data_IF_654233471990
#
_entry.id   IF_654233471990
#
_cell.length_a   1.000
_cell.length_b   1.000
_cell.length_c   1.000
_cell.angle_alpha   90.00
_cell.angle_beta   90.00
_cell.angle_gamma   90.00
#
_symmetry.space_group_name_H-M   'P 1'
#
loop_
_entity.id
_entity.type
_entity.pdbx_description
1 polymer ?
#
# COMPACT_ATOMS: atom_id res chain seq x y z
N UNK A 1 -4.00 -14.27 -34.65
CA UNK A 1 -4.47 -13.35 -34.01
C UNK A 1 -3.12 -12.73 -32.35
N UNK A 2 -2.34 -11.69 -32.65
CA UNK A 2 -1.58 -10.89 -31.62
C UNK A 2 -2.21 -11.18 -30.65
N UNK A 3 -2.13 -11.31 -29.30
CA UNK A 3 -2.71 -11.30 -28.12
C UNK A 3 -2.88 -9.70 -28.07
N UNK A 4 -4.08 -9.06 -27.45
CA UNK A 4 -4.41 -7.68 -27.31
C UNK A 4 -3.51 -7.28 -25.95
N UNK A 5 -2.44 -6.69 -25.88
CA UNK A 5 -1.19 -6.57 -25.28
C UNK A 5 -1.92 -5.87 -23.96
N UNK A 6 -2.51 -6.13 -22.53
CA UNK A 6 -2.72 -5.09 -21.65
C UNK A 6 -2.68 -4.11 -21.33
N UNK A 7 -3.30 -3.37 -21.51
CA UNK A 7 -3.30 -1.59 -21.45
C UNK A 7 -4.35 -1.12 -20.33
N UNK A 8 -3.53 -0.36 -19.18
CA UNK A 8 -4.50 0.50 -18.29
C UNK A 8 -4.68 1.58 -19.13
N UNK A 9 -5.97 1.96 -19.10
CA UNK A 9 -7.12 2.80 -19.67
C UNK A 9 -7.01 2.91 -21.69
N UNK A 10 -6.21 1.69 -21.97
CA UNK A 10 -6.02 1.27 -23.60
C UNK A 10 -4.43 2.08 -23.54
N UNK A 11 -4.00 2.83 -22.93
CA UNK A 11 -2.47 3.62 -23.14
C UNK A 11 -1.29 3.51 -22.31
N UNK A 12 -1.35 2.79 -20.87
CA UNK A 12 -0.39 2.62 -20.23
C UNK A 12 -0.03 1.08 -19.78
N UNK A 13 1.05 0.97 -20.15
CA UNK A 13 1.63 -0.78 -20.26
C UNK A 13 2.15 -1.15 -18.86
N UNK A 14 2.27 -2.64 -18.41
CA UNK A 14 2.30 -2.82 -17.71
C UNK A 14 4.08 -3.60 -17.35
N UNK A 15 4.17 -3.63 -18.62
CA UNK A 15 5.38 -4.10 -18.12
C UNK A 15 6.42 -3.95 -17.87
N UNK A 16 6.79 -2.44 -17.69
CA UNK A 16 8.28 -1.51 -17.41
C UNK A 16 7.93 -1.65 -15.89
N UNK A 17 6.92 -2.07 -15.11
CA UNK A 17 6.28 -1.50 -13.65
C UNK A 17 7.06 -2.12 -12.66
N UNK A 18 8.42 -2.00 -11.92
CA UNK A 18 8.97 -3.04 -11.69
C UNK A 18 8.63 -2.29 -9.68
N UNK A 19 8.31 -3.17 -8.80
CA UNK A 19 8.12 -2.72 -7.27
C UNK A 19 9.66 -3.42 -6.91
N UNK A 20 10.35 -2.12 -6.41
CA UNK A 20 11.62 -2.04 -5.54
C UNK A 20 11.78 -2.52 -4.39
N UNK A 21 10.53 -2.48 -3.93
CA UNK A 21 10.93 -2.45 -2.17
C UNK A 21 10.44 -4.08 -2.14
N UNK A 22 11.36 -5.26 -1.77
CA UNK A 22 11.06 -6.77 -1.76
C UNK A 22 9.86 -7.16 -1.14
N UNK A 23 9.73 -6.45 0.16
CA UNK A 23 8.76 -6.91 1.34
C UNK A 23 7.60 -6.69 0.54
N UNK A 24 7.54 -5.47 -0.24
CA UNK A 24 5.92 -5.13 -1.03
C UNK A 24 5.32 -5.74 -1.71
N UNK A 25 6.03 -6.73 -3.08
CA UNK A 25 6.52 -7.20 -4.11
C UNK A 25 5.05 -8.08 -3.77
N UNK A 26 4.50 -9.23 -3.00
CA UNK A 26 3.32 -9.64 -2.83
C UNK A 26 2.38 -9.38 -2.37
N UNK A 27 2.36 -7.55 -2.03
CA UNK A 27 0.69 -7.19 -1.24
C UNK A 27 0.69 -6.03 -2.42
N UNK A 28 1.72 -5.56 -3.79
CA UNK A 28 1.35 -4.60 -4.79
C UNK A 28 0.92 -5.43 -5.88
N UNK A 29 -0.41 -5.84 -6.37
CA UNK A 29 -0.51 -6.39 -7.16
C UNK A 29 -0.53 -5.89 -9.13
N UNK A 30 0.58 -5.89 -9.45
CA UNK A 30 1.18 -5.55 -10.60
C UNK A 30 1.57 -6.65 -11.58
N UNK A 31 1.48 -8.07 -10.90
CA UNK A 31 1.61 -8.53 -11.90
C UNK A 31 0.58 -9.40 -13.05
N UNK A 32 1.18 -10.17 -14.09
CA UNK A 32 0.26 -10.32 -14.85
C UNK A 32 -1.42 -10.69 -14.63
N UNK A 33 -1.54 -11.60 -13.53
CA UNK A 33 -2.57 -11.47 -13.07
C UNK A 33 -3.92 -10.20 -12.45
N UNK A 34 -2.94 -9.39 -12.44
CA UNK A 34 -3.48 -8.47 -11.77
C UNK A 34 -3.36 -7.31 -12.98
N UNK A 35 -3.30 -7.57 -14.10
CA UNK A 35 -3.32 -6.50 -15.24
C UNK A 35 -4.90 -6.21 -15.78
N UNK A 36 -5.38 -5.14 -15.75
CA UNK A 36 -6.87 -4.82 -15.94
C UNK A 36 -6.80 -3.52 -17.04
N UNK A 37 -7.66 -3.60 -17.84
CA UNK A 37 -8.26 -2.18 -19.01
C UNK A 37 -8.53 -1.30 -18.29
N UNK A 38 -9.50 -1.63 -17.08
CA UNK A 38 -9.93 -0.65 -16.53
C UNK A 38 -9.56 -1.06 -14.66
N UNK A 39 -9.64 -0.16 -13.71
CA UNK A 39 -9.88 -0.21 -12.37
C UNK A 39 -11.17 -0.60 -11.96
N UNK A 40 -12.10 -1.49 -12.65
CA UNK A 40 -13.10 -1.35 -12.62
C UNK A 40 -13.84 -3.45 -12.41
N UNK A 41 -13.08 -4.20 -11.39
CA UNK A 41 -13.41 -5.26 -11.46
C UNK A 41 -14.72 -5.88 -10.81
N UNK A 42 -15.10 -6.50 -10.77
CA UNK A 42 -16.44 -7.58 -10.44
C UNK A 42 -15.34 -8.79 -8.96
N UNK A 43 -14.47 -8.57 -8.96
CA UNK A 43 -13.46 -9.27 -7.65
C UNK A 43 -14.18 -9.35 -6.22
N UNK A 44 -14.61 -10.83 -5.97
CA UNK A 44 -14.97 -10.88 -4.13
C UNK A 44 -13.63 -11.01 -3.67
N UNK A 45 -12.98 -9.52 -3.19
CA UNK A 45 -11.51 -9.68 -2.16
C UNK A 45 -12.20 -9.32 -1.01
N UNK A 46 -13.25 -9.44 -0.05
CA UNK A 46 -13.22 -9.11 1.01
C UNK A 46 -13.23 -11.22 1.23
N UNK A 47 -13.52 -11.96 0.65
CA UNK A 47 -14.37 -12.61 0.76
C UNK A 47 -13.08 -13.90 2.08
N UNK A 48 -11.86 -13.67 1.95
CA UNK A 48 -10.70 -14.28 2.82
C UNK A 48 -9.74 -13.20 2.87
N UNK A 49 -9.41 -12.99 4.41
CA UNK A 49 -8.34 -12.19 5.09
C UNK A 49 -7.05 -11.44 4.11
N UNK A 50 -6.51 -12.48 3.17
CA UNK A 50 -5.15 -12.28 2.56
C UNK A 50 -5.95 -11.80 0.82
N UNK A 51 -6.94 -11.89 0.35
CA UNK A 51 -7.33 -11.96 -0.99
C UNK A 51 -6.94 -10.40 -1.29
N UNK A 52 -7.56 -9.46 -0.57
CA UNK A 52 -7.17 -8.28 -1.07
C UNK A 52 -5.58 -7.90 -1.44
N UNK A 53 -4.76 -8.83 -1.04
CA UNK A 53 -3.78 -8.12 -1.67
C UNK A 53 -2.90 -8.61 -3.62
N UNK A 54 -4.52 -9.48 -3.94
CA UNK A 54 -4.64 -9.79 -5.32
C UNK A 54 -5.33 -8.66 -6.11
N UNK A 55 -5.85 -7.65 -5.16
CA UNK A 55 -7.19 -6.67 -6.39
C UNK A 55 -5.68 -5.42 -6.74
N UNK A 56 -6.00 -5.21 -7.80
CA UNK A 56 -4.97 -4.49 -8.84
C UNK A 56 -4.87 -3.44 -8.15
N UNK A 57 -3.54 -2.54 -7.72
CA UNK A 57 -3.28 -1.42 -7.32
C UNK A 57 -3.95 -0.62 -7.32
N UNK A 58 -4.55 0.16 -8.59
CA UNK A 58 -4.91 1.13 -8.73
C UNK A 58 -6.83 0.74 -8.50
N UNK A 59 -7.29 -0.35 -8.83
CA UNK A 59 -8.40 -0.28 -8.46
C UNK A 59 -8.61 -0.10 -6.47
N UNK A 60 -7.62 -0.54 -6.08
CA UNK A 60 -7.44 -0.28 -4.55
C UNK A 60 -7.51 1.18 -4.50
N UNK A 61 -6.80 2.18 -5.27
CA UNK A 61 -6.97 3.66 -5.30
C UNK A 61 -8.61 4.40 -5.92
N UNK A 62 -9.11 3.41 -6.58
CA UNK A 62 -10.46 4.03 -6.98
C UNK A 62 -11.49 3.60 -5.67
N UNK A 63 -10.97 2.62 -4.92
CA UNK A 63 -12.15 1.96 -3.58
C UNK A 63 -11.83 2.89 -3.10
N UNK A 64 -10.76 3.51 -2.77
CA UNK A 64 -10.24 4.81 -1.66
C UNK A 64 -10.72 6.22 -1.59
N UNK A 65 -11.18 6.33 -2.81
CA UNK A 65 -11.29 7.88 -3.15
C UNK A 65 -12.85 7.63 -3.01
N UNK A 66 -13.76 6.71 -3.32
CA UNK A 66 -15.25 6.46 -2.77
C UNK A 66 -15.72 6.90 -1.73
N UNK A 67 -14.67 6.93 -0.22
CA UNK A 67 -14.60 7.24 1.43
C UNK A 67 -15.80 8.19 1.48
N UNK A 68 -16.32 8.33 2.19
CA UNK A 68 -17.14 9.21 2.85
C UNK A 68 -18.60 9.65 2.66
N UNK A 69 -19.23 9.24 2.98
CA UNK A 69 -21.00 9.18 2.76
C UNK A 69 -21.30 9.75 1.03
N UNK A 70 -21.56 10.86 0.87
CA UNK A 70 -22.02 11.30 -0.40
C UNK A 70 -21.31 10.44 -1.46
N UNK A 71 -20.30 10.32 -1.77
CA UNK A 71 -19.40 9.67 -2.40
C UNK A 71 -19.29 8.01 -2.87
N UNK A 72 -20.13 7.46 -1.36
CA UNK A 72 -19.95 5.76 -1.42
C UNK A 72 -20.20 5.66 -2.66
N UNK A 73 -20.07 4.06 -3.02
CA UNK A 73 -19.98 3.10 -4.10
C UNK A 73 -19.97 4.01 -5.40
N UNK A 74 -19.70 5.00 -5.37
CA UNK A 74 -19.90 5.88 -6.87
C UNK A 74 -18.64 5.53 -7.32
N UNK A 75 -17.99 3.96 -7.74
CA UNK A 75 -16.94 3.96 -8.64
C UNK A 75 -16.57 4.49 -9.84
N UNK A 76 -17.25 4.51 -10.72
CA UNK A 76 -17.59 4.90 -12.00
C UNK A 76 -16.72 6.39 -12.22
N UNK A 77 -17.53 7.05 -11.20
CA UNK A 77 -16.64 8.44 -10.67
C UNK A 77 -15.11 8.72 -10.41
N UNK A 78 -14.98 7.54 -9.09
CA UNK A 78 -13.43 7.19 -9.22
C UNK A 78 -13.17 7.33 -10.16
N UNK A 79 -13.03 5.98 -11.20
CA UNK A 79 -12.17 5.91 -12.38
C UNK A 79 -12.18 6.72 -13.40
N UNK A 80 -13.14 7.72 -13.33
CA UNK A 80 -13.04 9.08 -14.44
C UNK A 80 -11.97 10.24 -13.11
N UNK A 81 -11.73 10.01 -12.34
CA UNK A 81 -10.80 11.07 -11.34
C UNK A 81 -9.38 10.16 -11.46
N UNK A 82 -9.38 9.19 -11.43
CA UNK A 82 -7.92 9.01 -11.60
C UNK A 82 -7.47 8.25 -13.09
N UNK A 83 -8.63 8.33 -13.97
CA UNK A 83 -7.74 8.33 -15.46
C UNK A 83 -7.38 9.65 -15.56
N UNK A 84 -8.42 10.98 -15.26
CA UNK A 84 -7.45 12.27 -15.43
C UNK A 84 -6.41 12.78 -14.44
N UNK A 85 -5.92 12.23 -13.57
CA UNK A 85 -4.94 11.73 -12.78
C UNK A 85 -3.37 11.21 -13.18
N UNK A 86 -3.30 10.56 -14.13
CA UNK A 86 -2.73 9.25 -14.37
C UNK A 86 -2.31 10.46 -15.61
N UNK A 87 -3.03 11.03 -16.17
CA UNK A 87 -2.67 11.50 -17.60
C UNK A 87 -1.67 13.13 -17.34
N UNK A 88 -2.33 13.55 -16.18
CA UNK A 88 -1.43 14.71 -15.52
C UNK A 88 -0.31 14.39 -14.92
N UNK A 89 -0.11 13.13 -13.92
CA UNK A 89 0.89 12.50 -14.06
C UNK A 89 2.02 12.27 -15.24
N UNK A 90 2.24 11.74 -15.74
CA UNK A 90 2.17 11.45 -16.99
C UNK A 90 2.89 12.72 -17.93
N UNK A 91 1.95 13.82 -18.09
CA UNK A 91 2.28 14.83 -18.81
C UNK A 91 3.08 15.57 -17.76
N UNK A 92 3.38 15.66 -16.61
CA UNK A 92 4.68 16.52 -16.01
C UNK A 92 5.88 15.65 -15.52
N UNK A 93 5.52 14.18 -15.56
CA UNK A 93 6.95 13.85 -15.35
C UNK A 93 7.59 12.95 -16.48
N UNK A 94 6.97 13.07 -17.49
CA UNK A 94 7.25 11.96 -18.73
C UNK A 94 7.37 10.78 -18.44
N UNK A 95 7.21 9.96 -17.51
CA UNK A 95 7.44 8.62 -17.39
C UNK A 95 5.49 8.06 -16.69
N UNK A 96 6.07 6.66 -16.71
CA UNK A 96 4.98 5.74 -16.51
C UNK A 96 4.24 5.83 -15.56
N UNK A 97 2.44 6.34 -15.84
CA UNK A 97 2.22 6.83 -14.38
C UNK A 97 1.99 5.81 -13.16
N UNK A 98 1.99 4.51 -13.84
CA UNK A 98 1.42 3.58 -12.78
C UNK A 98 2.84 2.99 -11.93
N UNK A 99 3.67 3.49 -12.53
CA UNK A 99 4.92 3.29 -11.94
C UNK A 99 5.67 4.07 -10.73
N UNK A 100 5.07 5.58 -10.63
CA UNK A 100 4.85 6.89 -9.99
C UNK A 100 4.08 6.57 -8.78
N UNK A 101 2.77 5.71 -8.87
CA UNK A 101 1.45 5.53 -8.34
C UNK A 101 2.62 4.35 -7.25
N UNK A 102 2.90 3.46 -7.70
CA UNK A 102 3.60 2.05 -7.09
C UNK A 102 4.78 2.90 -5.79
N UNK A 103 5.13 3.80 -6.43
CA UNK A 103 6.79 4.40 -5.55
C UNK A 103 6.20 5.13 -4.50
N UNK A 104 4.79 6.17 -4.92
CA UNK A 104 4.47 6.35 -3.69
C UNK A 104 3.42 5.94 -2.96
N UNK A 105 3.15 4.65 -2.99
CA UNK A 105 2.49 3.47 -2.14
C UNK A 105 3.91 2.82 -1.13
N UNK A 106 4.83 2.98 -2.02
CA UNK A 106 6.09 2.37 -1.33
C UNK A 106 6.22 3.19 0.01
N UNK A 107 6.43 4.52 -0.52
CA UNK A 107 7.44 5.61 0.17
C UNK A 107 6.40 6.85 0.99
N UNK A 108 5.17 6.53 0.92
CA UNK A 108 3.53 6.61 1.95
C UNK A 108 3.15 6.19 3.27
N UNK A 109 4.08 4.84 3.04
CA UNK A 109 3.67 3.29 3.81
C UNK A 109 4.52 3.70 5.16
N UNK A 110 3.84 3.84 6.91
CA UNK A 110 4.94 3.83 7.65
C UNK A 110 5.35 2.54 8.19
N UNK A 111 6.51 2.06 8.22
CA UNK A 111 7.18 0.95 8.84
C UNK A 111 6.96 0.77 10.20
N UNK A 112 7.00 1.62 11.03
CA UNK A 112 6.86 1.40 12.35
C UNK A 112 5.57 2.00 13.09
N UNK A 113 4.87 1.25 13.65
CA UNK A 113 3.62 2.20 14.45
C UNK A 113 4.36 2.21 16.09
N UNK A 114 2.94 2.81 16.69
CA UNK A 114 3.07 2.82 18.28
C UNK A 114 1.72 2.38 19.14
N UNK A 115 1.53 1.02 19.20
CA UNK A 115 0.63 0.78 19.77
C UNK A 115 0.29 1.02 21.35
N UNK A 116 -0.64 1.36 21.32
CA UNK A 116 -1.21 1.94 22.89
C UNK A 116 -1.60 0.17 24.15
N UNK A 117 -0.47 0.06 24.64
CA UNK A 117 -0.47 -1.22 25.37
C UNK A 117 -0.16 -0.90 26.88
N UNK A 118 -1.03 -1.36 28.05
CA UNK A 118 -1.19 -1.25 29.26
C UNK A 118 -2.29 -1.76 29.71
N UNK A 119 -2.69 -1.99 30.75
CA UNK A 119 -3.33 -2.93 31.87
C UNK A 119 -4.12 -1.70 32.91
N UNK A 120 -4.85 -2.17 33.49
CA UNK A 120 -5.69 -1.47 34.28
C UNK A 120 -5.68 0.28 34.83
N UNK A 121 -5.70 0.74 33.26
CA UNK A 121 -6.16 2.71 32.97
C UNK A 121 -5.12 2.90 32.73
N UNK A 122 -3.84 2.44 32.80
CA UNK A 122 -2.19 3.51 32.59
C UNK A 122 -2.18 2.92 31.30
N UNK A 123 -1.70 3.82 30.44
CA UNK A 123 -1.95 4.36 28.83
C UNK A 123 -0.16 4.10 28.64
N UNK A 124 0.97 2.98 28.50
CA UNK A 124 1.73 3.37 27.87
C UNK A 124 1.90 2.87 26.13
N UNK A 125 2.73 3.33 25.47
CA UNK A 125 2.94 3.19 24.19
C UNK A 125 4.23 2.23 23.90
N UNK A 126 4.34 1.20 23.22
CA UNK A 126 5.41 0.48 22.83
C UNK A 126 5.48 0.58 20.94
N UNK A 127 6.74 0.67 20.66
CA UNK A 127 6.65 0.38 19.39
C UNK A 127 6.62 -1.02 18.47
N UNK A 128 6.12 -0.77 17.35
CA UNK A 128 5.18 -2.33 16.66
C UNK A 128 5.94 -1.70 15.55
N UNK A 129 6.25 -3.67 14.99
CA UNK A 129 6.67 -3.18 13.44
C UNK A 129 5.12 -3.05 12.49
N UNK A 130 5.26 -2.72 11.39
CA UNK A 130 3.72 -2.41 10.55
C UNK A 130 3.97 -3.57 9.62
N UNK A 131 2.71 -4.59 9.28
CA UNK A 131 2.80 -5.18 8.47
C UNK A 131 2.69 -4.78 7.26
N UNK A 132 3.37 -5.35 6.14
CA UNK A 132 3.39 -4.99 4.72
C UNK A 132 1.78 -4.87 4.02
N UNK A 133 1.21 -5.31 4.11
CA UNK A 133 -0.36 -5.61 3.95
C UNK A 133 -1.25 -4.21 4.33
N UNK A 134 -0.86 -4.00 5.78
CA UNK A 134 -0.84 -2.57 6.74
C UNK A 134 -0.29 -1.07 5.77
N UNK A 135 0.90 -1.37 5.49
CA UNK A 135 1.63 -0.33 4.81
C UNK A 135 0.95 -0.23 3.82
N UNK A 136 1.02 -0.98 2.88
CA UNK A 136 0.19 -1.12 1.40
C UNK A 136 -1.40 0.05 1.50
N UNK A 137 -1.78 -0.66 3.14
CA UNK A 137 -3.44 0.32 3.10
C UNK A 137 -3.25 1.52 3.21
N UNK A 138 -2.51 1.99 4.34
CA UNK A 138 -2.16 3.13 4.98
C UNK A 138 -1.87 3.91 3.77
N UNK A 139 -0.57 3.82 3.09
CA UNK A 139 0.02 4.72 2.08
C UNK A 139 -1.47 4.93 0.97
N UNK A 140 -2.17 3.86 0.92
CA UNK A 140 -3.29 4.56 -0.76
C UNK A 140 -4.27 5.69 0.55
N UNK A 141 -4.57 5.01 2.23
CA UNK A 141 -5.96 5.47 2.78
C UNK A 141 -5.00 7.10 2.85
N UNK A 142 -3.72 7.42 3.29
CA UNK A 142 -2.89 8.61 3.27
C UNK A 142 -3.45 9.79 2.02
N UNK A 143 -2.83 9.19 0.75
CA UNK A 143 -2.31 9.79 -0.13
C UNK A 143 -4.22 9.88 -0.51
N UNK A 144 -5.23 9.26 -0.99
CA UNK A 144 -6.53 10.01 -1.04
C UNK A 144 -6.87 10.89 0.14
N UNK A 145 -6.47 10.58 1.53
CA UNK A 145 -7.07 11.84 2.73
C UNK A 145 -6.33 13.00 2.31
N UNK A 146 -5.07 12.89 2.10
CA UNK A 146 -4.47 14.44 1.19
C UNK A 146 -4.95 14.96 -0.08
N UNK A 147 -5.41 14.57 -1.02
CA UNK A 147 -6.10 14.68 -2.28
C UNK A 147 -7.32 15.18 -1.99
N UNK A 148 -8.53 14.23 -0.95
CA UNK A 148 -9.56 14.98 -0.49
C UNK A 148 -9.49 16.51 0.48
N UNK A 149 -8.44 16.96 1.19
CA UNK A 149 -8.32 17.84 2.03
C UNK A 149 -7.84 19.08 1.10
N UNK A 150 -7.23 18.42 0.34
CA UNK A 150 -6.30 19.67 0.03
C UNK A 150 -7.36 20.51 -1.46
N UNK A 151 -8.13 19.44 -1.96
CA UNK A 151 -9.18 19.55 -2.74
C UNK A 151 -10.44 20.55 -2.15
N UNK A 152 -10.76 20.14 -1.11
CA UNK A 152 -12.08 20.98 -0.55
C UNK A 152 -12.12 22.35 -0.18
N UNK A 153 -12.57 23.30 -0.49
CA UNK A 153 -12.87 24.56 -0.31
C UNK A 153 -11.66 25.02 -1.72
N UNK A 154 -11.31 24.79 -2.24
CA UNK A 154 -9.62 24.76 -3.42
C UNK A 154 -10.48 24.64 -4.73
N UNK A 155 -9.43 25.85 -5.64
CA UNK A 155 -10.19 25.68 -7.01
C UNK A 155 -10.25 24.50 -7.81
N UNK A 156 -8.79 24.46 -7.37
CA UNK A 156 -8.24 22.66 -8.11
C UNK A 156 -9.00 21.81 -8.28
N UNK A 157 -8.91 20.66 -8.99
CA UNK A 157 -9.46 19.86 -9.23
C UNK A 157 -9.29 18.45 -8.42
N UNK A 158 -10.54 17.52 -8.21
CA UNK A 158 -9.86 16.44 -7.04
C UNK A 158 -8.55 15.75 -7.93
N UNK A 159 -8.35 15.46 -9.40
CA UNK A 159 -7.73 14.97 -10.11
C UNK A 159 -6.22 16.00 -10.09
N UNK A 160 -6.48 17.22 -9.95
CA UNK A 160 -5.04 17.74 -10.40
C UNK A 160 -4.38 17.49 -8.78
N UNK A 161 -5.31 17.70 -7.59
CA UNK A 161 -5.05 17.10 -6.06
C UNK A 161 -4.40 16.15 -5.75
N UNK A 162 -4.95 15.05 -6.51
CA UNK A 162 -4.02 13.98 -6.71
C UNK A 162 -3.31 13.74 -6.90
N UNK A 163 -2.77 14.09 -8.45
CA UNK A 163 -1.85 13.98 -9.29
C UNK A 163 -0.59 14.48 -8.52
N UNK A 164 -0.70 15.76 -7.83
CA UNK A 164 0.17 16.48 -7.13
C UNK A 164 0.37 15.95 -5.57
N UNK A 165 -0.16 15.23 -5.33
CA UNK A 165 -0.37 14.06 -4.13
C UNK A 165 0.70 12.98 -3.93
N UNK A 166 0.27 12.50 -5.44
CA UNK A 166 1.20 11.11 -5.91
C UNK A 166 2.93 11.67 -6.43
N UNK A 167 2.87 12.49 -7.09
CA UNK A 167 4.46 12.60 -7.04
C UNK A 167 5.00 13.67 -6.33
N UNK A 168 4.55 14.15 -5.30
CA UNK A 168 5.30 14.49 -4.35
C UNK A 168 5.57 13.13 -3.04
N UNK A 169 4.23 12.23 -3.19
CA UNK A 169 4.77 10.96 -1.91
C UNK A 169 5.93 10.25 -2.86
N UNK A 170 5.82 10.03 -4.42
CA UNK A 170 7.12 9.48 -4.99
C UNK A 170 8.26 9.69 -5.19
N UNK A 171 8.32 11.54 -4.89
CA UNK A 171 9.94 11.87 -4.33
C UNK A 171 9.71 11.90 -2.97
N UNK A 172 9.41 11.54 -2.35
CA UNK A 172 9.53 11.54 -1.15
C UNK A 172 9.68 12.80 -0.17
N UNK A 173 8.41 14.23 -1.11
CA UNK A 173 8.06 15.07 -0.75
C UNK A 173 7.84 15.45 0.64
N UNK A 174 8.35 16.23 1.84
CA UNK A 174 7.33 16.51 2.95
C UNK A 174 6.35 17.36 2.57
N UNK A 175 6.12 17.60 1.59
CA UNK A 175 4.83 18.60 1.22
C UNK A 175 3.97 17.31 0.87
N UNK A 176 4.07 16.63 0.96
CA UNK A 176 2.66 15.00 1.02
C UNK A 176 2.31 15.18 1.93
N UNK A 177 0.77 15.02 2.00
CA UNK A 177 0.20 14.85 3.26
C UNK A 177 0.72 13.41 3.77
N UNK A 178 0.62 12.36 2.88
CA UNK A 178 0.99 11.16 3.04
C UNK A 178 2.49 10.97 3.83
N UNK A 179 3.26 11.54 3.62
CA UNK A 179 5.02 11.23 4.15
C UNK A 179 4.89 12.38 5.43
N UNK A 180 4.61 12.98 6.02
CA UNK A 180 3.95 14.01 6.87
C UNK A 180 3.59 13.26 7.82
N UNK A 181 2.27 12.30 7.45
CA UNK A 181 1.65 11.58 8.54
C UNK A 181 2.86 10.51 9.32
N UNK A 182 3.10 9.67 8.17
CA UNK A 182 4.29 8.72 7.70
C UNK A 182 5.37 9.06 9.31
N UNK A 183 6.02 10.36 8.44
CA UNK A 183 7.20 10.65 9.46
C UNK A 183 6.34 11.15 11.32
N UNK A 184 5.65 11.52 10.94
CA UNK A 184 5.10 11.67 12.66
C UNK A 184 4.88 10.67 13.21
N UNK A 185 4.32 9.15 12.75
CA UNK A 185 4.00 8.25 13.78
C UNK A 185 5.34 7.55 13.80
N UNK A 186 6.41 7.32 12.66
CA UNK A 186 7.62 6.76 13.06
C UNK A 186 8.46 7.71 13.62
N UNK A 187 8.13 8.85 13.96
CA UNK A 187 8.85 9.41 15.04
C UNK A 187 8.69 9.11 16.52
N UNK A 188 7.14 8.95 16.42
CA UNK A 188 6.69 8.71 17.84
C UNK A 188 6.93 6.83 18.75
N UNK A 189 7.41 6.29 16.94
CA UNK A 189 7.84 5.15 17.80
C UNK A 189 9.45 4.64 17.98
N UNK A 190 10.03 5.67 16.95
CA UNK A 190 11.76 5.26 17.12
C UNK A 190 12.01 5.67 18.74
N UNK A 191 11.38 6.79 19.42
CA UNK A 191 11.66 7.64 20.45
C UNK A 191 11.73 6.36 21.77
N UNK A 192 11.25 5.03 21.33
CA UNK A 192 11.06 3.55 22.18
C UNK A 192 11.70 2.75 22.24
N UNK A 193 12.56 2.72 20.93
CA UNK A 193 13.40 1.59 20.47
C UNK A 193 14.74 1.60 20.30
N UNK A 194 15.50 0.78 20.64
CA UNK A 194 17.21 0.81 20.70
C UNK A 194 17.35 1.02 19.41
N UNK A 195 18.23 1.51 18.64
CA UNK A 195 18.13 1.73 17.31
C UNK A 195 18.94 0.53 16.85
N UNK A 196 18.87 -0.16 15.74
CA UNK A 196 19.18 -1.61 15.25
C UNK A 196 20.05 -1.49 14.24
N UNK A 197 21.34 -2.59 14.23
CA UNK A 197 22.00 -2.26 12.68
C UNK A 197 21.32 -2.63 11.64
N UNK A 198 21.70 -1.93 10.46
CA UNK A 198 20.69 -2.00 9.15
C UNK A 198 20.92 -3.50 8.66
N UNK A 199 21.87 -4.43 8.98
CA UNK A 199 21.92 -5.51 8.84
C UNK A 199 20.57 -6.58 9.51
N UNK A 200 20.65 -6.19 10.43
CA UNK A 200 19.89 -7.07 11.67
C UNK A 200 18.34 -6.17 11.31
N UNK A 201 18.14 -5.01 10.65
CA UNK A 201 16.99 -4.72 10.49
C UNK A 201 16.30 -5.60 9.09
N UNK A 202 17.08 -5.73 8.28
CA UNK A 202 16.74 -6.54 6.97
C UNK A 202 16.55 -7.80 7.66
N UNK A 203 17.14 -8.05 8.39
CA UNK A 203 16.78 -10.04 8.72
C UNK A 203 15.60 -10.05 9.07
N UNK A 204 14.98 -8.93 9.87
CA UNK A 204 13.94 -8.69 10.63
C UNK A 204 12.81 -8.95 9.63
N UNK A 205 13.11 -7.80 8.45
CA UNK A 205 11.97 -7.39 7.59
C UNK A 205 11.76 -8.94 6.40
N UNK A 206 13.01 -9.63 6.49
CA UNK A 206 12.78 -10.86 5.55
C UNK A 206 11.84 -11.95 6.07
N UNK A 207 12.14 -12.25 7.39
CA UNK A 207 11.38 -13.24 8.26
C UNK A 207 9.96 -12.65 8.71
N UNK A 208 9.88 -11.55 8.54
CA UNK A 208 8.12 -10.66 8.92
C UNK A 208 7.81 -11.21 7.70
N UNK A 209 8.44 -10.86 6.44
CA UNK A 209 7.82 -11.23 5.00
C UNK A 209 7.68 -12.63 4.92
N UNK A 210 8.57 -13.60 5.06
CA UNK A 210 8.42 -15.00 5.37
C UNK A 210 6.87 -15.72 5.56
N UNK A 211 6.75 -15.10 7.11
CA UNK A 211 5.63 -15.17 8.40
C UNK A 211 4.26 -14.96 7.77
N UNK A 212 4.29 -13.73 6.67
CA UNK A 212 3.16 -13.16 6.16
C UNK A 212 2.89 -13.88 4.44
N UNK A 213 3.70 -14.32 4.05
CA UNK A 213 3.28 -15.24 2.58
C UNK A 213 2.81 -16.33 2.93
N UNK A 214 3.74 -16.97 4.08
CA UNK A 214 3.38 -18.52 4.54
C UNK A 214 1.71 -17.97 5.04
N UNK A 215 1.11 -17.06 5.98
CA UNK A 215 -0.26 -16.87 6.39
C UNK A 215 -0.91 -17.11 5.27
N UNK A 216 -0.50 -15.77 4.62
CA UNK A 216 -0.97 -15.69 3.20
C UNK A 216 -1.68 -17.35 2.39
N UNK A 217 -0.83 -17.89 2.30
CA UNK A 217 -0.95 -19.08 1.73
C UNK A 217 -1.72 -20.32 2.11
N UNK A 218 -1.87 -20.14 3.62
CA UNK A 218 -2.82 -21.26 4.61
C UNK A 218 -3.98 -20.92 4.29
N UNK A 219 -4.20 -19.36 4.16
CA UNK A 219 -5.59 -19.10 4.72
C UNK A 219 -5.99 -18.66 2.91
N UNK A 220 -5.54 -19.03 1.84
CA UNK A 220 -5.76 -19.42 0.62
C UNK A 220 -6.27 -20.74 -0.03
N UNK A 221 -5.22 -21.46 0.72
CA UNK A 221 -5.19 -23.15 0.25
C UNK A 221 -5.80 -23.85 1.71
N UNK A 222 -6.23 -25.02 1.17
CA UNK A 222 -7.01 -25.95 2.15
C UNK A 222 -6.02 -26.99 2.36
N UNK A 223 -4.48 -26.58 2.15
CA UNK A 223 -3.67 -27.77 1.91
C UNK A 223 -2.77 -27.65 3.69
N UNK A 224 -2.27 -28.73 3.93
CA UNK A 224 -0.95 -28.89 4.90
C UNK A 224 0.10 -28.09 5.16
N UNK A 225 0.69 -28.47 3.95
CA UNK A 225 2.15 -27.28 3.83
C UNK A 225 2.50 -26.27 4.21
N UNK A 226 1.72 -25.65 3.92
CA UNK A 226 1.75 -23.77 4.17
C UNK A 226 1.52 -23.85 5.50
N UNK A 227 0.61 -25.06 6.29
CA UNK A 227 0.81 -24.43 7.90
C UNK A 227 1.68 -24.94 8.36
N UNK A 228 2.81 -25.90 7.64
CA UNK A 228 4.13 -26.34 8.66
C UNK A 228 5.29 -25.16 8.23
N UNK A 229 4.94 -24.67 6.90
CA UNK A 229 5.78 -23.65 6.84
C UNK A 229 5.12 -22.46 7.90
N UNK A 230 4.22 -21.91 7.92
CA UNK A 230 3.80 -21.04 8.94
C UNK A 230 4.57 -21.18 10.42
N UNK A 231 4.45 -22.17 10.44
CA UNK A 231 4.29 -23.09 12.26
C UNK A 231 5.82 -22.62 12.54
N UNK A 232 7.07 -22.81 11.24
CA UNK A 232 8.31 -22.99 11.11
C UNK A 232 8.51 -21.21 11.11
N UNK A 233 8.27 -20.55 10.47
CA UNK A 233 8.27 -19.43 10.35
C UNK A 233 7.93 -18.27 11.40
N UNK A 234 6.82 -18.47 11.98
CA UNK A 234 6.58 -18.24 14.07
C UNK A 234 7.33 -18.36 14.48
N UNK A 235 7.91 -19.47 14.57
CA UNK A 235 9.16 -20.01 15.44
C UNK A 235 10.35 -18.88 15.10
N UNK A 236 10.87 -19.06 14.28
CA UNK A 236 12.30 -18.23 13.60
C UNK A 236 11.93 -16.48 14.47
N UNK A 237 10.41 -16.20 13.89
CA UNK A 237 9.75 -14.83 14.53
C UNK A 237 10.00 -14.54 15.86
N UNK A 238 9.88 -15.73 16.52
CA UNK A 238 9.44 -16.07 18.80
C UNK A 238 10.96 -15.60 18.77
N UNK A 239 12.17 -15.91 18.63
CA UNK A 239 13.34 -15.93 19.24
C UNK A 239 14.06 -14.43 18.97
N UNK A 240 13.02 -13.12 18.12
CA UNK A 240 13.61 -11.94 17.82
C UNK A 240 12.63 -11.03 19.36
N UNK A 241 11.77 -11.67 19.59
CA UNK A 241 10.80 -10.79 20.19
C UNK A 241 10.30 -11.30 21.95
N UNK A 242 11.04 -12.02 22.25
CA UNK A 242 10.96 -13.06 23.39
C UNK A 242 12.31 -12.64 23.78
N UNK A 243 12.60 -12.26 24.93
CA UNK A 243 13.55 -11.18 25.57
C UNK A 243 14.67 -12.50 25.66
#
# INVERSE_FOLDING_TARGET
MSATEVKLFGRWSYEDVMVSDLSLVDYIAVSKSAQSFLPHTAGRYQMRRFRKALCPIVERLCCSMMMHGRNNGKKLMAVRIVKHAFEIIHLLTDKNPIQIYVDAVKNGGPREDSTRVGSAGVVRRQAVDVSPLRRVNQAIYLICTGARNSSFRNIKSIAECLADEIMNAAKESSNSYAIKKKDEIERVAKVKKPELSEADYLKRLAIHHDVLVAAMKTKQSSELGPVEALDKAIHELSHIYTP
#
